data_IF_938098004924
#
_entry.id   IF_938098004924
#
_cell.length_a   1.000
_cell.length_b   1.000
_cell.length_c   1.000
_cell.angle_alpha   90.00
_cell.angle_beta   90.00
_cell.angle_gamma   90.00
#
_symmetry.space_group_name_H-M   'P 1'
#
loop_
_entity.id
_entity.type
_entity.pdbx_description
1 polymer ?
#
# COMPACT_ATOMS: atom_id res chain seq x y z
N UNK A 1 -15.21 -37.01 9.58
CA UNK A 1 -15.48 -35.90 10.72
C UNK A 1 -15.78 -34.94 10.10
N UNK A 2 -17.43 -34.58 10.62
CA UNK A 2 -17.59 -33.47 10.53
C UNK A 2 -17.38 -31.66 10.98
N UNK A 3 -16.94 -30.60 9.98
CA UNK A 3 -16.39 -29.69 11.02
C UNK A 3 -17.60 -28.66 11.16
N UNK A 4 -17.63 -28.20 12.33
CA UNK A 4 -19.10 -27.15 12.94
C UNK A 4 -18.52 -25.75 12.28
N UNK A 5 -17.73 -25.45 11.73
CA UNK A 5 -17.91 -24.31 11.51
C UNK A 5 -17.50 -23.84 9.75
N UNK A 6 -18.03 -24.58 8.95
CA UNK A 6 -17.40 -24.97 7.27
C UNK A 6 -17.39 -24.13 6.75
N UNK A 7 -18.48 -22.60 6.72
CA UNK A 7 -17.99 -21.40 6.64
C UNK A 7 -17.17 -20.70 6.08
N UNK A 8 -16.51 -20.37 7.69
CA UNK A 8 -15.99 -19.89 8.24
C UNK A 8 -14.35 -20.21 7.50
N UNK A 9 -13.93 -21.52 7.76
CA UNK A 9 -13.07 -22.08 6.44
C UNK A 9 -13.05 -21.93 5.80
N UNK A 10 -14.61 -21.70 4.67
CA UNK A 10 -14.52 -21.72 3.30
C UNK A 10 -14.20 -20.17 2.81
N UNK A 11 -14.17 -18.65 3.68
CA UNK A 11 -14.25 -17.61 3.63
C UNK A 11 -12.03 -17.80 3.47
N UNK A 12 -11.77 -18.42 4.39
CA UNK A 12 -10.27 -18.75 4.54
C UNK A 12 -9.89 -19.00 3.16
N UNK A 13 -10.10 -20.12 2.85
CA UNK A 13 -9.85 -20.51 1.59
C UNK A 13 -10.27 -19.67 0.23
N UNK A 14 -11.49 -19.60 0.13
CA UNK A 14 -11.50 -18.23 -0.53
C UNK A 14 -11.05 -16.85 -1.01
N UNK A 15 -9.95 -16.42 0.53
CA UNK A 15 -9.16 -15.53 0.40
C UNK A 15 -7.66 -15.88 -0.36
N UNK A 16 -7.48 -17.21 0.19
CA UNK A 16 -5.95 -17.98 -0.50
C UNK A 16 -6.05 -18.00 -2.31
N UNK A 17 -7.26 -18.58 -2.42
CA UNK A 17 -7.57 -18.71 -4.02
C UNK A 17 -7.98 -17.58 -4.77
N UNK A 18 -8.97 -16.52 -3.90
CA UNK A 18 -8.46 -14.97 -4.80
C UNK A 18 -7.13 -14.75 -4.67
N UNK A 19 -6.14 -14.59 -3.98
CA UNK A 19 -4.76 -14.51 -3.93
C UNK A 19 -4.05 -14.72 -5.11
N UNK A 20 -4.53 -16.13 -4.76
CA UNK A 20 -4.07 -17.09 -6.13
C UNK A 20 -4.27 -16.59 -7.61
N UNK A 21 -5.29 -16.50 -7.58
CA UNK A 21 -6.40 -15.87 -8.57
C UNK A 21 -5.87 -14.65 -9.54
N UNK A 22 -5.44 -13.69 -8.60
CA UNK A 22 -4.86 -12.03 -8.73
C UNK A 22 -3.27 -12.67 -9.22
N UNK A 23 -2.61 -13.09 -8.72
CA UNK A 23 -1.03 -13.41 -8.95
C UNK A 23 -1.37 -14.02 -10.81
N UNK A 24 -1.87 -15.05 -11.10
CA UNK A 24 -2.43 -15.97 -11.91
C UNK A 24 -2.47 -15.19 -13.44
N UNK A 25 -3.62 -13.59 -12.58
CA UNK A 25 -4.12 -12.80 -13.71
C UNK A 25 -3.40 -12.27 -14.00
N UNK A 26 -1.88 -11.60 -13.29
CA UNK A 26 -0.97 -10.91 -13.52
C UNK A 26 0.39 -11.40 -13.93
N UNK A 27 0.88 -12.63 -13.55
CA UNK A 27 1.49 -13.79 -13.78
C UNK A 27 2.27 -13.41 -15.39
N UNK A 28 1.09 -12.83 -16.30
CA UNK A 28 1.62 -13.04 -17.68
C UNK A 28 2.40 -11.83 -18.26
N UNK A 29 2.16 -10.57 -17.22
CA UNK A 29 2.46 -9.20 -17.64
C UNK A 29 4.05 -9.41 -16.56
N UNK A 30 4.09 -9.87 -15.34
CA UNK A 30 5.22 -10.01 -14.85
C UNK A 30 6.52 -10.50 -15.76
N UNK A 31 5.64 -12.03 -16.15
CA UNK A 31 7.02 -13.27 -16.67
C UNK A 31 6.96 -12.14 -17.73
N UNK A 32 6.34 -11.55 -18.59
CA UNK A 32 7.29 -10.57 -19.74
C UNK A 32 8.35 -9.82 -19.02
N UNK A 33 7.54 -8.85 -17.72
CA UNK A 33 9.03 -7.99 -17.55
C UNK A 33 10.19 -8.81 -17.01
N UNK A 34 10.02 -10.22 -16.79
CA UNK A 34 11.49 -10.59 -16.30
C UNK A 34 11.89 -11.26 -17.50
N UNK A 35 11.42 -11.91 -18.68
CA UNK A 35 12.05 -11.97 -19.45
C UNK A 35 13.24 -11.14 -20.22
N UNK A 36 12.60 -10.19 -20.25
CA UNK A 36 13.45 -8.31 -20.98
C UNK A 36 14.66 -8.49 -20.58
N UNK A 37 14.62 -9.02 -18.65
CA UNK A 37 16.08 -9.27 -17.85
C UNK A 37 16.47 -7.70 -18.31
N UNK A 38 15.97 -6.68 -17.75
CA UNK A 38 16.63 -5.17 -17.46
C UNK A 38 17.34 -5.13 -15.83
N UNK A 39 18.13 -4.73 -15.81
CA UNK A 39 18.94 -5.14 -14.57
C UNK A 39 17.81 -4.04 -13.32
N UNK A 40 17.27 -3.03 -13.69
CA UNK A 40 16.37 -2.97 -12.64
C UNK A 40 14.86 -3.72 -12.45
N UNK A 41 14.43 -4.91 -13.55
CA UNK A 41 13.26 -5.74 -13.37
C UNK A 41 13.74 -6.29 -12.51
N UNK A 42 15.02 -6.84 -12.19
CA UNK A 42 15.48 -7.65 -10.87
C UNK A 42 15.66 -7.26 -9.78
N UNK A 43 15.59 -5.75 -9.88
CA UNK A 43 15.95 -5.40 -8.44
C UNK A 43 14.76 -5.03 -7.60
N UNK A 44 13.34 -4.81 -8.93
CA UNK A 44 12.43 -4.67 -7.83
C UNK A 44 11.59 -6.48 -7.73
N UNK A 45 11.94 -7.31 -8.16
CA UNK A 45 11.25 -8.71 -8.15
C UNK A 45 11.96 -9.41 -6.72
N UNK A 46 13.63 -8.92 -6.85
CA UNK A 46 14.03 -9.46 -5.36
C UNK A 46 13.63 -8.22 -4.40
N UNK A 47 13.24 -7.06 -4.45
CA UNK A 47 12.66 -6.45 -3.49
C UNK A 47 10.86 -7.04 -3.30
N UNK A 48 10.48 -7.00 -3.82
CA UNK A 48 9.05 -7.87 -3.73
C UNK A 48 9.13 -9.31 -2.90
N UNK A 49 10.04 -10.27 -3.17
CA UNK A 49 10.02 -11.34 -2.27
C UNK A 49 10.72 -10.82 -1.18
N UNK A 50 11.89 -9.69 -0.96
CA UNK A 50 11.83 -9.67 0.64
C UNK A 50 10.23 -8.62 1.33
N UNK A 51 9.87 -8.14 0.29
CA UNK A 51 8.65 -7.37 0.78
C UNK A 51 7.55 -8.29 1.28
N UNK A 52 7.29 -9.66 0.59
CA UNK A 52 6.39 -10.83 1.00
C UNK A 52 7.45 -11.48 1.94
N UNK A 53 8.27 -11.94 2.30
CA UNK A 53 9.02 -12.64 3.16
C UNK A 53 8.92 -11.79 4.70
N UNK A 54 8.93 -10.35 4.21
CA UNK A 54 8.86 -9.41 5.39
C UNK A 54 7.43 -9.46 6.10
N UNK A 55 6.57 -8.88 5.40
CA UNK A 55 5.36 -8.97 5.78
C UNK A 55 4.71 -10.27 6.25
N UNK A 56 4.74 -11.26 6.01
CA UNK A 56 4.08 -12.35 5.63
C UNK A 56 4.63 -13.13 7.03
N UNK A 57 5.77 -12.72 6.98
CA UNK A 57 6.27 -13.34 8.63
C UNK A 57 5.95 -13.42 9.66
N UNK A 58 5.22 -11.30 9.65
CA UNK A 58 4.58 -11.07 10.96
C UNK A 58 3.68 -11.53 11.22
N UNK A 59 2.73 -11.33 9.62
CA UNK A 59 1.30 -12.01 9.75
C UNK A 59 0.81 -13.41 10.09
N UNK A 60 1.76 -14.42 9.55
CA UNK A 60 2.12 -15.70 10.10
C UNK A 60 2.32 -15.42 11.78
N UNK A 61 2.71 -15.05 12.31
CA UNK A 61 2.78 -14.83 13.55
C UNK A 61 1.79 -14.38 13.89
N UNK A 62 1.22 -13.62 14.14
CA UNK A 62 -0.51 -12.73 14.28
C UNK A 62 -1.55 -13.86 14.04
N UNK A 63 -1.33 -14.69 13.38
CA UNK A 63 -2.33 -15.97 13.10
C UNK A 63 -1.99 -16.80 13.98
N UNK A 64 -0.61 -16.99 14.29
CA UNK A 64 -0.47 -18.04 15.12
C UNK A 64 -0.77 -16.84 17.39
N UNK A 65 -0.23 -15.87 17.10
CA UNK A 65 -0.43 -15.21 17.95
C UNK A 65 -1.84 -15.15 18.40
N UNK A 66 -3.04 -15.06 17.89
CA UNK A 66 -4.52 -15.06 17.70
C UNK A 66 -5.28 -16.43 17.90
N UNK A 67 -4.34 -17.54 17.57
CA UNK A 67 -4.42 -18.78 17.62
C UNK A 67 -4.49 -19.04 18.91
N UNK A 68 -3.85 -18.84 19.34
CA UNK A 68 -2.98 -18.96 21.12
C UNK A 68 -3.51 -18.44 22.36
N UNK A 69 -4.19 -17.38 21.72
CA UNK A 69 -5.03 -16.17 22.79
C UNK A 69 -6.20 -16.68 22.67
N UNK A 70 -7.05 -17.44 21.82
CA UNK A 70 -8.27 -17.70 21.75
C UNK A 70 -8.36 -18.97 21.69
N UNK A 71 -7.49 -20.13 21.53
CA UNK A 71 -7.79 -21.38 21.61
C UNK A 71 -6.99 -22.14 23.29
N UNK A 72 -7.44 -22.54 24.07
CA UNK A 72 -7.00 -23.11 25.34
C UNK A 72 -6.52 -24.51 24.99
N UNK A 73 -5.03 -24.63 24.62
CA UNK A 73 -4.16 -25.80 24.34
C UNK A 73 -4.72 -27.06 23.66
N UNK A 74 -5.83 -26.54 22.47
CA UNK A 74 -5.91 -27.99 21.95
C UNK A 74 -5.40 -28.16 20.78
N UNK A 75 -5.08 -29.09 20.17
CA UNK A 75 -4.10 -29.39 19.68
C UNK A 75 -4.56 -28.99 18.27
N UNK A 76 -4.02 -28.74 17.37
CA UNK A 76 -3.93 -28.23 15.98
C UNK A 76 -5.03 -29.32 15.36
N UNK A 77 -6.13 -29.04 15.18
CA UNK A 77 -6.84 -29.96 14.24
C UNK A 77 -8.04 -28.76 13.42
N UNK A 78 -8.55 -29.23 11.98
CA UNK A 78 -9.65 -28.84 11.20
C UNK A 78 -10.70 -28.10 12.11
N UNK A 79 -11.22 -28.41 13.01
CA UNK A 79 -12.25 -28.43 13.51
C UNK A 79 -12.29 -26.72 14.93
N UNK A 80 -10.86 -27.37 15.09
CA UNK A 80 -10.68 -26.17 16.23
C UNK A 80 -9.75 -25.24 15.26
N UNK A 81 -9.31 -24.81 14.05
CA UNK A 81 -9.12 -23.83 13.18
C UNK A 81 -11.15 -23.30 13.14
N UNK A 82 -11.66 -23.97 12.47
CA UNK A 82 -13.17 -23.66 12.24
C UNK A 82 -13.80 -22.70 13.36
N UNK A 83 -13.46 -23.57 14.94
CA UNK A 83 -13.81 -22.80 16.42
C UNK A 83 -12.91 -20.82 16.14
N UNK A 84 -11.56 -21.16 16.40
CA UNK A 84 -11.00 -20.12 16.11
C UNK A 84 -11.86 -19.11 15.38
N UNK A 85 -11.45 -19.65 14.05
CA UNK A 85 -12.25 -18.56 12.79
C UNK A 85 -13.38 -17.90 13.44
N UNK A 86 -14.54 -18.61 14.02
CA UNK A 86 -15.68 -18.30 14.08
C UNK A 86 -15.47 -17.36 15.37
N UNK A 87 -14.90 -17.19 16.06
CA UNK A 87 -14.94 -16.77 17.71
C UNK A 87 -13.87 -15.37 17.56
N UNK A 88 -13.45 -15.08 16.13
CA UNK A 88 -12.27 -14.39 16.19
C UNK A 88 -12.23 -13.16 15.03
N UNK A 89 -12.58 -12.15 15.18
CA UNK A 89 -12.58 -10.94 13.78
C UNK A 89 -11.47 -10.50 13.48
N UNK A 90 -10.21 -11.25 13.34
CA UNK A 90 -8.82 -11.64 12.76
C UNK A 90 -9.03 -10.01 12.24
N UNK A 91 -9.32 -9.65 11.39
CA UNK A 91 -8.91 -8.30 10.52
C UNK A 91 -9.69 -7.02 11.33
N UNK A 92 -10.57 -6.97 12.04
CA UNK A 92 -10.91 -6.02 12.88
C UNK A 92 -10.26 -5.69 14.07
N UNK A 93 -9.10 -6.99 14.27
CA UNK A 93 -8.92 -7.15 16.33
C UNK A 93 -7.38 -6.55 15.29
N UNK A 94 -6.79 -6.73 14.17
CA UNK A 94 -5.52 -6.25 13.44
C UNK A 94 -5.49 -4.89 13.58
N UNK A 95 -6.77 -4.27 12.94
CA UNK A 95 -7.13 -2.73 12.20
C UNK A 95 -7.33 -1.90 13.25
N UNK A 96 -7.83 -2.69 14.72
CA UNK A 96 -8.00 -1.70 16.03
C UNK A 96 -6.33 -1.77 16.31
N UNK A 97 -5.28 -2.84 16.59
CA UNK A 97 -4.14 -2.92 17.17
C UNK A 97 -3.90 -1.80 16.35
N UNK A 98 -3.53 -1.87 15.33
CA UNK A 98 -2.96 -0.37 14.66
C UNK A 98 -3.20 0.52 14.46
N UNK A 99 -4.11 1.52 14.58
CA UNK A 99 -5.08 2.74 14.54
C UNK A 99 -5.20 2.97 16.05
N UNK A 100 -5.36 2.39 17.07
CA UNK A 100 -5.34 3.11 18.34
C UNK A 100 -4.13 3.13 19.06
N UNK A 101 -3.84 4.51 19.32
CA UNK A 101 -2.70 4.93 19.82
C UNK A 101 -1.74 5.66 18.99
N UNK A 102 -1.03 6.81 19.35
CA UNK A 102 -0.20 7.27 18.77
C UNK A 102 1.20 6.94 17.33
N UNK A 103 1.88 6.08 18.47
CA UNK A 103 3.02 5.27 17.73
C UNK A 103 2.37 4.69 16.77
N UNK A 104 1.35 3.59 17.12
CA UNK A 104 0.58 2.74 16.19
C UNK A 104 0.45 3.07 15.00
N UNK A 105 -0.72 4.48 14.98
CA UNK A 105 -1.10 5.18 14.20
C UNK A 105 0.02 6.40 13.49
N UNK A 106 1.27 6.39 14.04
CA UNK A 106 2.13 6.86 13.27
C UNK A 106 2.96 5.83 12.70
N UNK A 107 2.47 4.74 12.87
CA UNK A 107 3.28 3.59 11.07
C UNK A 107 1.92 3.19 10.41
N UNK A 108 1.44 3.25 10.63
CA UNK A 108 -0.34 3.08 10.19
C UNK A 108 -0.16 3.91 9.34
N UNK A 109 -0.71 5.25 9.43
CA UNK A 109 -1.20 5.84 8.46
C UNK A 109 -0.17 6.69 6.99
N UNK A 110 0.82 6.13 7.67
CA UNK A 110 1.80 6.26 6.42
C UNK A 110 1.43 5.06 5.16
N UNK A 111 0.91 3.99 5.24
CA UNK A 111 0.70 3.08 4.90
C UNK A 111 -0.18 3.20 4.09
N UNK A 112 -1.41 3.69 4.58
CA UNK A 112 -3.21 4.04 4.38
C UNK A 112 -2.78 5.56 3.75
N UNK A 113 -2.11 6.57 3.62
CA UNK A 113 -1.92 7.65 2.98
C UNK A 113 -1.08 7.44 2.21
N UNK A 114 -0.31 6.66 1.79
CA UNK A 114 0.36 5.89 0.63
C UNK A 114 -0.23 5.64 -0.57
N UNK A 115 -1.05 4.55 -0.01
CA UNK A 115 -2.48 3.68 -0.50
C UNK A 115 -3.39 4.45 -1.17
N UNK A 116 -3.77 5.52 -0.70
CA UNK A 116 -5.03 6.68 -0.64
C UNK A 116 -4.54 7.58 -2.26
N UNK A 117 -3.68 8.03 -1.18
CA UNK A 117 -3.13 9.45 -2.42
C UNK A 117 -1.65 9.27 -2.71
N UNK A 118 -1.32 8.39 -3.15
CA UNK A 118 0.21 7.99 -4.15
C UNK A 118 0.14 6.82 -4.69
N UNK A 119 -0.05 5.69 -4.31
CA UNK A 119 -0.25 4.44 -4.64
C UNK A 119 -1.27 4.59 -6.20
N UNK A 120 -2.37 4.77 -5.85
CA UNK A 120 -3.95 4.80 -6.54
C UNK A 120 -3.66 5.97 -7.46
N UNK A 121 -3.17 7.11 -7.49
CA UNK A 121 -2.73 8.21 -8.42
C UNK A 121 -1.58 7.46 -9.12
N UNK A 122 -0.63 7.06 -8.65
CA UNK A 122 0.15 6.60 -9.54
C UNK A 122 -0.02 5.53 -10.23
N UNK A 123 -0.75 4.32 -10.00
CA UNK A 123 -1.23 2.94 -10.60
C UNK A 123 -2.12 3.58 -11.89
N UNK A 124 -3.01 4.98 -11.70
CA UNK A 124 -4.02 4.54 -12.50
C UNK A 124 -3.03 5.69 -13.56
N UNK A 125 -2.60 6.69 -13.45
CA UNK A 125 -1.49 7.42 -14.02
C UNK A 125 -0.72 6.66 -15.09
N UNK A 126 0.45 5.81 -14.48
CA UNK A 126 1.13 5.82 -15.32
C UNK A 126 0.68 4.26 -15.63
N UNK A 127 0.15 3.35 -15.18
CA UNK A 127 -0.82 2.30 -16.15
C UNK A 127 -1.48 2.85 -16.78
N UNK A 128 -2.30 3.75 -17.09
CA UNK A 128 -2.83 4.00 -18.33
C UNK A 128 -1.81 4.65 -19.52
N UNK A 129 -1.19 5.66 -19.10
CA UNK A 129 -0.16 5.94 -19.73
C UNK A 129 1.07 5.10 -20.12
N UNK A 130 1.62 4.13 -20.11
CA UNK A 130 1.86 3.01 -20.56
C UNK A 130 0.97 1.44 -21.34
N UNK A 131 -0.30 2.19 -20.96
CA UNK A 131 -1.39 0.41 -21.45
C UNK A 131 -1.18 -0.75 -20.42
N UNK A 132 -0.89 -0.72 -19.66
CA UNK A 132 -1.06 -1.70 -18.65
C UNK A 132 -1.94 -2.19 -18.05
N UNK A 133 -2.40 -3.48 -18.20
CA UNK A 133 -3.62 -3.84 -17.86
C UNK A 133 -3.76 -4.05 -16.48
N UNK A 134 -5.33 -4.82 -16.35
CA UNK A 134 -5.65 -5.16 -15.10
C UNK A 134 -4.83 -4.24 -13.87
N UNK A 135 -5.07 -2.57 -13.44
CA UNK A 135 -4.55 -2.28 -12.88
C UNK A 135 -4.88 -2.01 -11.19
N UNK A 136 -6.65 -2.35 -11.45
CA UNK A 136 -7.00 -3.39 -10.27
C UNK A 136 -6.90 -4.01 -9.60
N UNK A 137 -6.21 -5.18 -10.22
CA UNK A 137 -5.59 -6.34 -9.83
C UNK A 137 -4.53 -6.29 -8.89
N UNK A 138 -3.51 -4.73 -9.21
CA UNK A 138 -2.42 -4.66 -8.49
C UNK A 138 -2.91 -4.23 -7.38
N UNK A 139 -4.42 -3.18 -7.46
CA UNK A 139 -4.65 -2.85 -5.88
C UNK A 139 -5.22 -3.68 -4.93
N UNK A 140 -5.61 -4.61 -5.81
CA UNK A 140 -6.52 -5.45 -5.34
C UNK A 140 -5.36 -6.26 -3.93
N UNK A 141 -4.40 -6.98 -5.29
CA UNK A 141 -3.23 -7.52 -4.51
C UNK A 141 -2.51 -6.78 -3.34
N UNK A 142 -2.74 -5.44 -3.54
CA UNK A 142 -1.90 -4.73 -2.61
C UNK A 142 -2.87 -4.58 -1.55
N UNK A 143 -4.20 -4.62 -1.13
CA UNK A 143 -5.19 -4.86 -0.10
C UNK A 143 -4.84 -6.25 0.49
N UNK A 144 -5.20 -7.42 -0.05
CA UNK A 144 -4.65 -8.51 0.55
C UNK A 144 -3.57 -9.46 0.41
N UNK A 145 -2.41 -8.80 0.03
CA UNK A 145 -1.50 -9.88 0.66
C UNK A 145 -0.28 -8.47 1.31
N UNK A 146 0.15 -7.40 0.18
CA UNK A 146 0.94 -6.11 0.91
C UNK A 146 0.63 -5.11 0.08
N UNK A 147 0.57 -3.95 0.21
CA UNK A 147 1.20 -2.54 -1.00
C UNK A 147 2.42 -3.15 -1.15
N UNK A 148 3.46 -3.17 -0.59
CA UNK A 148 4.76 -3.46 -0.99
C UNK A 148 4.90 -4.23 -1.76
N UNK A 149 4.55 -5.41 -1.51
CA UNK A 149 4.15 -5.89 -2.92
C UNK A 149 4.02 -6.02 -4.55
N UNK A 150 2.83 -5.34 -4.05
CA UNK A 150 2.13 -4.39 -5.65
C UNK A 150 3.16 -3.77 -6.11
N UNK A 151 3.17 -2.85 -5.33
CA UNK A 151 4.38 -2.04 -5.82
C UNK A 151 5.84 -2.26 -6.22
N UNK A 152 6.45 -3.71 -5.66
CA UNK A 152 7.04 -3.99 -6.40
C UNK A 152 7.25 -5.04 -7.51
N UNK A 153 5.74 -5.46 -7.66
CA UNK A 153 5.86 -6.21 -8.86
C UNK A 153 6.00 -5.11 -10.49
N UNK A 154 4.87 -4.04 -9.88
CA UNK A 154 4.15 -2.90 -11.02
C UNK A 154 5.57 -2.28 -11.53
N UNK A 155 6.50 -1.95 -10.64
CA UNK A 155 7.65 -1.13 -10.77
C UNK A 155 8.99 -2.02 -11.46
N UNK A 156 8.33 -3.68 -11.35
CA UNK A 156 9.11 -4.35 -12.15
C UNK A 156 8.70 -4.52 -13.82
N UNK A 157 7.17 -3.98 -13.89
CA UNK A 157 6.39 -4.02 -15.32
C UNK A 157 6.90 -2.49 -15.74
N UNK A 158 7.07 -1.93 -14.65
CA UNK A 158 7.20 -0.19 -15.47
C UNK A 158 8.71 -0.12 -16.17
N UNK A 159 9.79 -0.72 -15.70
CA UNK A 159 11.11 -1.00 -15.92
C UNK A 159 11.05 -1.47 -17.74
N UNK A 160 10.16 -2.69 -18.08
CA UNK A 160 9.91 -2.65 -19.21
C UNK A 160 9.27 -2.37 -20.19
N UNK A 161 7.61 -1.26 -19.66
CA UNK A 161 6.78 -0.86 -20.46
C UNK A 161 7.20 0.63 -21.05
N UNK A 162 7.91 0.86 -22.13
CA UNK A 162 7.81 2.34 -22.77
C UNK A 162 6.30 2.97 -22.32
N UNK A 163 6.23 4.04 -22.28
CA UNK A 163 5.51 5.54 -21.93
C UNK A 163 4.66 5.35 -23.44
N UNK A 164 3.33 4.93 -23.96
CA UNK A 164 2.69 5.21 -25.16
C UNK A 164 1.60 6.40 -25.38
N UNK A 165 1.94 6.78 -23.98
CA UNK A 165 0.88 7.82 -23.99
C UNK A 165 1.49 9.35 -23.94
N UNK A 166 1.46 10.88 -24.67
CA UNK A 166 1.97 11.92 -23.22
C UNK A 166 0.91 12.04 -22.10
N UNK A 167 1.75 12.81 -21.15
CA UNK A 167 0.18 13.45 -19.69
C UNK A 167 -0.64 14.09 -20.48
N UNK A 168 -1.86 13.44 -20.53
CA UNK A 168 -3.07 14.30 -20.88
C UNK A 168 -3.63 14.78 -19.87
N UNK A 169 -2.80 14.65 -18.38
CA UNK A 169 -3.61 15.26 -17.63
C UNK A 169 -4.50 14.16 -16.68
N UNK A 170 -4.53 14.46 -15.27
CA UNK A 170 -5.72 13.29 -14.50
C UNK A 170 -7.27 13.37 -14.41
N UNK A 171 -7.79 12.73 -14.18
CA UNK A 171 -9.56 12.77 -14.54
C UNK A 171 -9.64 13.39 -12.97
N UNK A 172 -10.33 14.26 -13.26
CA UNK A 172 -11.25 14.90 -11.53
C UNK A 172 -11.78 13.56 -10.90
N UNK A 173 -12.14 12.22 -11.25
CA UNK A 173 -12.69 11.19 -10.33
C UNK A 173 -11.62 10.67 -9.50
N UNK A 174 -10.32 10.51 -9.73
CA UNK A 174 -9.35 10.56 -9.26
C UNK A 174 -8.82 11.32 -8.67
N UNK A 175 -8.83 12.41 -8.50
CA UNK A 175 -8.76 13.52 -7.39
C UNK A 175 -9.84 12.98 -5.99
N UNK A 176 -11.27 12.99 -6.64
CA UNK A 176 -12.27 13.09 -5.87
C UNK A 176 -12.01 11.45 -4.95
N UNK A 177 -11.55 10.75 -5.65
CA UNK A 177 -11.13 9.40 -4.49
C UNK A 177 -10.71 9.59 -3.92
N UNK A 178 -9.24 10.04 -4.46
CA UNK A 178 -7.90 10.32 -3.48
C UNK A 178 -8.47 11.18 -2.09
N UNK A 179 -9.23 12.12 -2.41
CA UNK A 179 -9.76 12.61 -1.30
C UNK A 179 -10.85 12.54 -0.23
N UNK A 180 -11.60 11.51 -0.89
CA UNK A 180 -12.96 10.87 0.10
C UNK A 180 -11.47 9.73 0.71
N UNK A 181 -10.71 9.02 0.14
CA UNK A 181 -10.20 7.83 0.90
C UNK A 181 -9.19 8.41 1.78
N UNK A 182 -8.93 9.69 1.74
CA UNK A 182 -7.68 10.52 2.64
C UNK A 182 -8.46 11.00 4.15
N UNK A 183 -9.79 11.71 3.82
CA UNK A 183 -11.02 11.75 4.61
C UNK A 183 -11.09 10.67 5.73
N UNK A 184 -11.03 9.54 4.86
CA UNK A 184 -11.21 8.10 5.51
C UNK A 184 -10.06 7.57 6.35
N UNK A 185 -8.95 8.20 5.93
CA UNK A 185 -7.79 7.70 6.64
C UNK A 185 -7.43 8.69 8.03
N UNK A 186 -7.83 10.17 7.60
CA UNK A 186 -7.65 11.14 8.50
C UNK A 186 -9.15 10.39 10.26
N UNK A 187 -9.95 10.05 9.54
CA UNK A 187 -10.93 9.64 10.74
C UNK A 187 -10.15 8.34 11.06
N UNK A 188 -10.12 7.64 10.93
CA UNK A 188 -9.88 5.84 11.16
C UNK A 188 -9.13 5.58 12.68
N UNK A 189 -8.32 6.81 13.27
CA UNK A 189 -8.05 6.35 14.72
C UNK A 189 -9.66 7.26 15.83
N UNK A 190 -9.98 8.16 15.08
CA UNK A 190 -10.72 8.93 16.03
C UNK A 190 -12.65 7.76 15.91
N UNK A 191 -12.56 7.18 15.36
CA UNK A 191 -13.07 5.72 15.08
C UNK A 191 -12.91 4.47 15.31
N UNK A 192 -11.78 4.37 15.37
CA UNK A 192 -10.73 2.90 15.51
C UNK A 192 -11.66 2.02 16.84
N UNK A 193 -12.44 2.84 17.94
CA UNK A 193 -12.96 2.29 19.05
C UNK A 193 -14.62 2.10 18.82
N UNK A 194 -15.14 2.72 17.62
CA UNK A 194 -15.95 2.36 17.59
C UNK A 194 -17.02 1.60 16.44
N UNK A 195 -18.14 1.22 16.53
CA UNK A 195 -18.83 0.21 15.48
C UNK A 195 -18.74 1.23 13.82
N UNK A 196 -18.61 1.74 13.61
CA UNK A 196 -18.56 2.59 12.58
C UNK A 196 -16.82 2.40 11.46
N UNK A 197 -15.86 2.01 12.93
CA UNK A 197 -14.46 1.62 12.02
C UNK A 197 -14.42 1.18 10.59
N UNK A 198 -15.43 0.05 10.58
CA UNK A 198 -15.05 -1.15 9.92
C UNK A 198 -15.84 -0.65 8.34
N UNK A 199 -16.92 0.01 8.55
CA UNK A 199 -17.58 0.90 7.76
C UNK A 199 -16.76 2.35 6.49
N UNK A 200 -15.39 2.72 7.65
CA UNK A 200 -14.77 3.54 7.26
C UNK A 200 -13.11 3.60 6.37
N UNK A 201 -13.31 1.97 7.19
CA UNK A 201 -12.14 1.35 6.09
C UNK A 201 -12.91 0.63 5.03
N UNK A 202 -13.66 -0.32 5.00
CA UNK A 202 -14.72 -0.38 4.05
C UNK A 202 -14.63 0.93 3.07
N UNK A 203 -15.35 1.59 2.91
CA UNK A 203 -15.26 2.85 2.31
C UNK A 203 -14.15 3.25 1.91
N UNK A 204 -12.70 3.60 2.71
CA UNK A 204 -11.26 3.44 2.02
C UNK A 204 -11.08 2.46 1.53
N UNK A 205 -11.76 1.33 1.35
CA UNK A 205 -10.85 0.25 0.25
C UNK A 205 -11.89 0.60 -1.09
N UNK A 206 -13.40 0.63 -1.04
CA UNK A 206 -14.08 0.97 -2.35
C UNK A 206 -13.70 1.79 -2.98
N UNK A 207 -13.23 3.15 -2.30
CA UNK A 207 -12.86 4.23 -3.45
C UNK A 207 -11.42 3.95 -4.17
N UNK A 208 -10.67 3.16 -4.03
CA UNK A 208 -9.30 3.13 -4.72
C UNK A 208 -9.97 2.11 -5.75
N UNK A 209 -11.02 1.79 -6.10
CA UNK A 209 -11.43 0.43 -7.47
C UNK A 209 -11.52 1.75 -8.61
N UNK A 210 -12.55 2.20 -8.09
CA UNK A 210 -13.15 3.18 -9.79
C UNK A 210 -12.04 4.08 -10.23
N UNK A 211 -11.24 4.88 -9.74
CA UNK A 211 -10.28 5.23 -11.04
C UNK A 211 -9.53 4.15 -11.51
N UNK A 212 -9.29 2.72 -11.38
CA UNK A 212 -8.32 1.64 -12.09
C UNK A 212 -9.39 0.38 -12.98
N UNK A 213 -10.42 0.85 -12.62
CA UNK A 213 -11.07 0.15 -13.96
C UNK A 213 -11.16 0.80 -15.17
N UNK A 214 -11.18 0.38 -16.42
CA UNK A 214 -10.80 0.52 -17.89
C UNK A 214 -12.68 1.41 -18.24
N UNK A 215 -11.94 3.10 -18.34
CA UNK A 215 -12.78 4.04 -18.82
C UNK A 215 -12.99 4.21 -20.11
N UNK A 216 -14.54 4.71 -20.46
CA UNK A 216 -14.87 5.04 -21.60
C UNK A 216 -14.56 6.64 -21.44
N UNK A 217 -13.55 7.25 -22.11
CA UNK A 217 -13.88 8.80 -22.71
C UNK A 217 -14.37 10.08 -22.24
N UNK A 218 -13.82 10.90 -22.06
CA UNK A 218 -13.71 12.85 -21.58
C UNK A 218 -14.43 13.12 -20.82
N UNK A 219 -13.62 12.92 -19.58
CA UNK A 219 -13.69 13.59 -18.26
C UNK A 219 -12.63 15.03 -18.37
N UNK A 220 -13.60 16.12 -17.52
CA UNK A 220 -12.29 17.03 -17.11
C UNK A 220 -10.98 16.69 -16.77
N UNK A 221 -9.87 17.22 -16.68
CA UNK A 221 -8.24 16.62 -16.49
C UNK A 221 -7.78 17.92 -16.15
N UNK A 222 -7.10 17.55 -14.79
CA UNK A 222 -6.42 18.25 -13.80
C UNK A 222 -4.69 17.80 -14.20
N UNK A 223 -3.80 18.97 -14.07
CA UNK A 223 -2.44 18.53 -14.36
C UNK A 223 -2.09 17.68 -13.32
N UNK A 224 -1.26 16.58 -14.09
CA UNK A 224 -1.07 15.58 -13.48
C UNK A 224 0.13 15.64 -12.11
N UNK A 225 0.83 16.62 -12.22
CA UNK A 225 1.67 17.48 -11.50
C UNK A 225 0.45 17.69 -10.08
N UNK A 226 -0.34 18.28 -10.45
CA UNK A 226 -1.09 19.14 -9.01
C UNK A 226 -1.54 18.15 -8.25
N UNK A 227 -1.93 16.72 -8.64
CA UNK A 227 -2.53 15.80 -7.88
C UNK A 227 -1.53 15.27 -7.35
N UNK A 228 -0.33 14.98 -7.54
CA UNK A 228 0.85 14.63 -7.20
C UNK A 228 1.34 15.36 -5.86
N UNK A 229 1.84 16.98 -5.71
CA UNK A 229 1.49 17.96 -4.98
C UNK A 229 0.02 17.86 -3.72
N UNK A 230 -0.94 18.00 -4.00
CA UNK A 230 -1.52 17.76 -3.84
C UNK A 230 -1.49 16.63 -2.34
N UNK A 231 -1.33 15.67 -3.16
CA UNK A 231 -1.08 14.11 -2.51
C UNK A 231 0.17 14.67 -1.52
N UNK A 232 1.26 15.17 -1.82
CA UNK A 232 2.61 15.49 -0.95
C UNK A 232 2.29 16.08 0.51
N UNK A 233 1.50 16.96 -0.02
CA UNK A 233 1.15 18.34 0.92
C UNK A 233 0.08 17.78 1.81
N UNK A 234 -1.04 17.03 1.26
CA UNK A 234 -2.14 16.31 2.16
C UNK A 234 -0.69 15.38 3.26
N UNK A 235 -0.07 14.92 2.64
CA UNK A 235 0.78 13.80 3.43
C UNK A 235 1.56 14.56 4.25
N UNK A 236 2.38 15.36 4.25
CA UNK A 236 3.15 15.55 4.43
C UNK A 236 2.76 16.31 6.04
N UNK A 237 1.16 17.30 5.48
CA UNK A 237 0.46 17.68 7.22
C UNK A 237 0.17 16.72 8.19
N UNK A 238 -0.65 15.29 6.86
CA UNK A 238 -0.94 14.30 8.71
C UNK A 238 0.56 13.91 9.07
N UNK A 239 1.47 13.66 8.42
CA UNK A 239 2.75 12.96 8.80
C UNK A 239 2.99 13.60 10.27
N UNK A 240 3.48 15.36 9.88
CA UNK A 240 3.93 16.13 10.86
C UNK A 240 2.72 16.25 11.87
N UNK A 241 1.46 15.92 11.86
CA UNK A 241 0.54 16.59 12.86
C UNK A 241 0.65 15.08 13.28
N UNK A 242 0.91 13.81 13.16
CA UNK A 242 1.13 12.42 14.05
C UNK A 242 2.48 12.99 14.60
N UNK A 243 3.67 13.21 14.05
CA UNK A 243 4.83 13.15 14.91
C UNK A 243 4.88 13.92 16.20
N UNK A 244 3.99 15.74 15.58
CA UNK A 244 3.53 15.91 17.21
C UNK A 244 2.68 15.28 18.12
N UNK A 245 2.16 14.44 17.97
CA UNK A 245 1.32 14.09 18.84
C UNK A 245 2.17 12.55 19.43
N UNK A 246 2.92 12.42 18.78
CA UNK A 246 4.19 11.01 19.21
C UNK A 246 4.77 11.70 20.03
N UNK A 247 5.58 12.84 19.72
CA UNK A 247 6.92 13.73 20.84
C UNK A 247 6.28 14.20 21.81
N UNK A 248 4.82 14.47 22.66
CA UNK A 248 4.05 14.56 22.95
C UNK A 248 3.91 13.60 23.85
N UNK A 249 3.62 12.23 23.66
CA UNK A 249 3.31 11.13 24.24
C UNK A 249 4.58 10.55 25.04
N UNK A 250 5.58 10.21 24.11
CA UNK A 250 7.06 9.24 25.09
C UNK A 250 8.30 9.49 24.21
N UNK A 251 9.14 8.89 24.14
CA UNK A 251 10.04 8.64 23.65
C UNK A 251 10.66 8.47 22.65
N UNK A 252 11.61 8.75 21.67
CA UNK A 252 11.66 8.02 20.26
C UNK A 252 12.20 6.56 20.32
N UNK A 253 12.41 5.89 21.35
CA UNK A 253 12.43 4.70 21.57
C UNK A 253 11.25 3.73 21.16
N UNK A 254 10.00 4.09 21.85
CA UNK A 254 8.57 4.06 21.41
C UNK A 254 8.10 3.93 19.77
N UNK A 255 9.08 4.36 19.00
CA UNK A 255 8.74 4.13 17.77
C UNK A 255 9.58 2.82 17.23
N UNK A 256 10.85 1.93 17.65
CA UNK A 256 11.09 0.75 17.63
C UNK A 256 10.28 -0.34 18.64
N UNK A 257 10.09 0.35 20.00
CA UNK A 257 9.21 -0.46 20.42
C UNK A 257 7.83 -0.94 19.60
N UNK A 258 7.44 0.08 18.99
CA UNK A 258 5.85 -0.33 18.84
C UNK A 258 5.80 -0.96 17.37
N UNK A 259 6.96 -1.18 16.46
CA UNK A 259 7.11 -1.86 15.47
C UNK A 259 7.12 -3.50 15.54
N UNK A 260 8.13 -3.78 16.82
CA UNK A 260 8.29 -5.00 17.38
C UNK A 260 6.83 -5.58 18.36
N UNK A 261 6.26 -4.92 18.88
CA UNK A 261 5.26 -4.64 20.29
C UNK A 261 4.00 -5.92 19.91
N UNK A 262 3.44 -5.76 18.69
CA UNK A 262 2.34 -6.79 18.37
C UNK A 262 2.48 -7.40 16.56
N UNK A 263 2.43 -8.54 16.90
CA UNK A 263 2.93 -9.03 15.42
C UNK A 263 2.24 -8.14 13.95
N UNK A 264 0.47 -7.84 14.30
CA UNK A 264 -0.13 -7.10 13.15
C UNK A 264 0.62 -5.92 13.04
N UNK A 265 1.17 -5.03 14.06
CA UNK A 265 1.39 -4.08 13.78
C UNK A 265 3.28 -3.99 13.20
N UNK A 266 3.83 -5.00 13.27
CA UNK A 266 4.68 -5.89 12.65
C UNK A 266 4.74 -5.83 11.51
N UNK A 267 3.90 -6.37 10.99
CA UNK A 267 2.99 -6.80 9.63
C UNK A 267 2.98 -5.30 8.78
N UNK A 268 2.27 -4.32 9.06
CA UNK A 268 2.33 -2.92 8.41
C UNK A 268 3.05 -2.26 8.36
N UNK A 269 4.05 -2.01 10.11
CA UNK A 269 5.56 -0.99 9.89
C UNK A 269 6.52 -1.79 8.97
N UNK A 270 6.57 -3.12 8.97
CA UNK A 270 7.50 -3.46 7.62
C UNK A 270 7.02 -3.51 6.07
N UNK A 271 5.60 -3.28 6.01
CA UNK A 271 4.99 -2.90 4.72
C UNK A 271 5.32 -1.58 4.32
N UNK A 272 5.32 -0.85 5.73
CA UNK A 272 5.73 0.93 5.45
C UNK A 272 7.01 0.67 4.70
N UNK A 273 8.15 0.28 5.45
CA UNK A 273 9.55 0.12 5.37
C UNK A 273 9.84 -0.65 3.77
N UNK A 274 9.19 -1.85 3.84
CA UNK A 274 9.58 -1.98 2.06
C UNK A 274 9.10 -1.00 1.12
N UNK A 275 7.78 -0.67 1.27
CA UNK A 275 7.38 0.76 0.37
C UNK A 275 8.50 1.77 0.11
N UNK A 276 8.96 2.44 1.41
CA UNK A 276 9.97 3.22 1.34
C UNK A 276 11.28 3.00 0.50
N UNK A 277 11.85 1.36 0.96
CA UNK A 277 12.91 1.39 -0.38
C UNK A 277 12.52 0.81 -1.42
N UNK A 278 11.46 0.01 -1.86
CA UNK A 278 10.74 0.48 -3.02
C UNK A 278 10.91 2.01 -3.84
N UNK A 279 10.64 3.04 -3.04
CA UNK A 279 10.65 4.19 -3.80
C UNK A 279 11.33 4.59 -3.86
N UNK A 280 12.78 4.56 -2.50
CA UNK A 280 13.92 5.05 -2.95
C UNK A 280 14.81 4.64 -4.02
N UNK A 281 14.68 2.98 -3.87
CA UNK A 281 15.07 2.67 -5.32
C UNK A 281 14.47 2.83 -6.89
N UNK A 282 13.38 3.21 -6.89
CA UNK A 282 12.95 3.71 -8.15
C UNK A 282 13.15 5.40 -8.65
N UNK A 283 13.19 6.11 -7.49
CA UNK A 283 14.44 7.18 -7.40
C UNK A 283 15.45 7.46 -8.05
N UNK A 284 16.06 6.60 -7.12
CA UNK A 284 17.65 6.22 -7.63
C UNK A 284 18.17 5.80 -8.91
N UNK A 285 17.23 4.77 -9.30
CA UNK A 285 17.49 3.73 -10.64
C UNK A 285 16.86 5.04 -12.00
N UNK A 286 16.33 6.19 -11.42
CA UNK A 286 15.84 7.13 -12.63
C UNK A 286 17.21 8.02 -12.99
N UNK A 287 18.03 7.80 -11.82
CA UNK A 287 19.20 8.81 -12.38
C UNK A 287 19.20 10.23 -12.24
N UNK A 288 17.87 10.97 -11.78
CA UNK A 288 17.99 12.53 -11.68
C UNK A 288 18.51 13.07 -10.77
N UNK A 289 18.68 14.32 -10.48
CA UNK A 289 19.36 14.99 -9.38
C UNK A 289 18.19 15.01 -8.14
N UNK A 290 16.77 15.80 -8.62
CA UNK A 290 15.72 15.47 -7.72
C UNK A 290 15.55 14.30 -7.38
N UNK A 291 15.67 13.24 -8.28
CA UNK A 291 15.48 11.57 -7.43
C UNK A 291 16.51 11.48 -6.08
N UNK A 292 17.67 11.63 -6.75
CA UNK A 292 18.67 11.39 -5.42
C UNK A 292 18.34 12.35 -4.17
N UNK A 293 18.06 13.48 -4.14
CA UNK A 293 17.73 14.26 -2.71
C UNK A 293 16.83 13.86 -2.30
N UNK A 294 15.28 13.87 -2.96
CA UNK A 294 14.18 13.00 -2.28
C UNK A 294 14.07 11.80 -1.52
N UNK A 295 15.38 10.49 -2.62
CA UNK A 295 15.63 9.43 -2.10
C UNK A 295 16.39 9.85 -0.75
N UNK A 296 17.10 10.16 -0.57
CA UNK A 296 17.73 11.10 0.64
C UNK A 296 16.79 11.32 1.78
N UNK A 297 15.88 12.05 1.79
CA UNK A 297 14.76 12.67 2.66
C UNK A 297 13.62 12.04 3.15
N UNK A 298 13.60 10.46 2.32
CA UNK A 298 12.40 9.57 2.25
C UNK A 298 12.39 9.02 3.73
N UNK A 299 13.80 8.25 4.17
CA UNK A 299 13.74 7.76 5.53
C UNK A 299 13.11 8.68 6.88
N UNK A 300 13.35 10.37 6.41
CA UNK A 300 12.90 11.31 7.61
C UNK A 300 11.30 11.46 7.31
N UNK A 301 10.57 11.65 6.28
CA UNK A 301 9.84 12.34 5.30
C UNK A 301 8.60 11.10 5.54
N UNK A 302 8.98 10.17 4.85
CA UNK A 302 8.23 9.05 4.11
C UNK A 302 7.76 9.24 3.17
N UNK A 303 7.84 7.82 2.30
CA UNK A 303 7.76 7.64 0.33
C UNK A 303 6.07 8.44 0.41
N UNK A 304 5.34 8.46 1.64
CA UNK A 304 4.13 9.19 1.03
C UNK A 304 4.22 10.44 0.21
N UNK A 305 5.32 10.88 0.91
CA UNK A 305 5.36 12.61 0.88
C UNK A 305 6.52 12.41 -0.24
N UNK A 306 7.75 12.07 -0.32
CA UNK A 306 8.94 12.07 -0.91
C UNK A 306 8.30 11.01 -2.58
N UNK A 307 7.71 10.72 -2.67
CA UNK A 307 7.63 9.57 -4.08
C UNK A 307 6.88 10.59 -5.08
N UNK A 308 5.27 10.98 -4.18
CA UNK A 308 4.64 11.88 -5.51
C UNK A 308 5.34 13.31 -5.28
N UNK A 309 6.36 14.07 -4.32
CA UNK A 309 6.49 14.97 -4.76
C UNK A 309 7.72 14.59 -6.16
N UNK A 310 8.43 13.62 -6.15
CA UNK A 310 9.15 13.19 -7.13
C UNK A 310 8.35 12.81 -8.21
N UNK A 311 7.17 12.12 -8.53
CA UNK A 311 6.31 12.37 -9.72
C UNK A 311 6.35 13.47 -10.34
N UNK A 312 6.02 14.56 -9.15
CA UNK A 312 5.36 15.84 -9.45
C UNK A 312 6.71 16.92 -10.49
N UNK A 313 7.80 16.89 -9.73
CA UNK A 313 8.59 17.29 -10.00
C UNK A 313 9.16 16.32 -11.91
N UNK A 314 8.74 15.24 -12.03
CA UNK A 314 8.83 14.45 -13.30
C UNK A 314 7.81 15.26 -14.63
N UNK A 315 7.03 15.53 -14.15
CA UNK A 315 5.98 16.54 -15.10
C UNK A 315 6.20 17.63 -15.45
N UNK A 316 6.53 18.27 -14.54
CA UNK A 316 7.52 19.87 -14.45
C UNK A 316 8.05 19.55 -16.22
N UNK A 317 7.75 20.78 -17.06
CA UNK A 317 8.64 21.03 -18.17
C UNK A 317 9.99 21.03 -17.59
N UNK A 318 10.96 20.65 -18.33
CA UNK A 318 12.72 20.63 -18.13
C UNK A 318 12.75 21.68 -19.22
N UNK A 319 12.99 22.85 -18.83
CA UNK A 319 12.86 24.48 -19.36
C UNK A 319 14.53 23.74 -20.65
N UNK A 320 13.86 23.87 -22.06
CA UNK A 320 14.93 23.65 -22.34
C UNK A 320 16.06 24.98 -22.21
N UNK A 321 17.16 24.52 -21.43
CA UNK A 321 18.07 25.26 -21.24
C UNK A 321 19.15 25.17 -22.66
N UNK A 322 18.67 26.16 -23.63
CA UNK A 322 19.57 26.63 -24.76
C UNK A 322 20.63 26.29 -24.65
N UNK A 323 21.54 25.13 -25.27
CA UNK A 323 22.91 25.15 -25.25
C UNK A 323 23.39 25.84 -26.28
N UNK A 324 24.07 27.58 -25.96
CA UNK A 324 24.13 28.03 -26.88
C UNK A 324 25.86 27.98 -27.32
#
# INVERSE_FOLDING_TARGET
>A
MDVDYPVDLAILVSYFVFIFGLIGLLGPTIGRAAKDSKQGTWTFLVLTVVAFASTWTFMLKYFVHSYHEHMDDQGVSLNSVSHWLHSVSLFVDAWRTVSVGAWQWLWSHQICTFTVAVWTPFLAIEGYRRGIPYLWAYMLLGQVVAISVASGLFFAVLTTTQTKQSSQGAPLSLLACVFVGTITVVLSPFVAEDASFMWNLLAMHAVLLPPLLPRSSQSHRLPTAAIYLLAAGANLAIYSQQWFACLFTTDAWSLFSTFIAHPAQGSISSDVVCVQILCVAWMVQQRSKEGWVLALLTPFLSASVTFPLYQALAELPRGHAKSN
#
